data_IF_777556862864
#
_entry.id   IF_777556862864
#
_cell.length_a   1.000
_cell.length_b   1.000
_cell.length_c   1.000
_cell.angle_alpha   90.00
_cell.angle_beta   90.00
_cell.angle_gamma   90.00
#
_symmetry.space_group_name_H-M   'P 1'
#
loop_
_entity.id
_entity.type
_entity.pdbx_description
1 polymer ?
#
# COMPACT_ATOMS: atom_id res chain seq x y z
N UNK A 1 3.41 -44.16 -12.62
CA UNK A 1 1.56 -44.28 -13.04
C UNK A 1 0.92 -44.60 -12.01
N UNK A 2 0.17 -43.42 -11.54
CA UNK A 2 -0.80 -43.77 -10.59
C UNK A 2 -1.69 -42.16 -10.26
N UNK A 3 -2.52 -41.86 -11.30
CA UNK A 3 -3.65 -40.40 -10.81
C UNK A 3 -4.46 -41.29 -10.12
N UNK A 4 -4.50 -40.20 -8.69
CA UNK A 4 -5.84 -40.67 -8.06
C UNK A 4 -6.83 -38.84 -8.33
N UNK A 5 -7.43 -39.60 -8.75
CA UNK A 5 -9.06 -38.47 -9.67
C UNK A 5 -9.52 -38.83 -7.97
N UNK A 6 -9.98 -37.76 -7.26
CA UNK A 6 -10.70 -37.65 -6.56
C UNK A 6 -12.16 -36.41 -7.05
N UNK A 7 -12.79 -37.11 -7.18
CA UNK A 7 -14.26 -36.89 -7.49
C UNK A 7 -15.24 -36.22 -6.66
N UNK A 8 -15.17 -34.89 -6.02
CA UNK A 8 -16.09 -34.83 -4.95
C UNK A 8 -17.44 -34.04 -5.75
N UNK A 9 -18.75 -34.41 -5.32
CA UNK A 9 -19.69 -34.02 -5.61
C UNK A 9 -20.31 -32.93 -4.77
N UNK A 10 -21.11 -31.80 -4.82
CA UNK A 10 -21.84 -31.24 -4.07
C UNK A 10 -23.10 -32.03 -4.24
N UNK A 11 -23.74 -32.51 -2.60
CA UNK A 11 -24.73 -32.69 -2.10
C UNK A 11 -25.67 -30.99 -2.35
N UNK A 12 -26.73 -31.18 -2.98
CA UNK A 12 -27.83 -29.85 -3.22
C UNK A 12 -28.54 -30.62 -2.30
N UNK A 13 -28.81 -29.93 -1.10
CA UNK A 13 -30.37 -29.59 -0.41
C UNK A 13 -31.41 -29.54 -0.52
N UNK A 14 -32.76 -29.57 -0.94
CA UNK A 14 -33.77 -28.75 -1.10
C UNK A 14 -34.15 -28.02 -0.51
N UNK A 15 -34.28 -26.74 -0.78
CA UNK A 15 -35.11 -25.61 0.03
C UNK A 15 -36.65 -26.27 0.00
N UNK A 16 -36.61 -26.42 1.53
CA UNK A 16 -38.26 -26.66 1.85
C UNK A 16 -38.97 -25.28 1.95
N UNK A 17 -40.04 -24.98 1.32
CA UNK A 17 -41.23 -23.67 1.18
C UNK A 17 -41.82 -24.48 2.85
N UNK A 18 -41.99 -23.58 3.57
CA UNK A 18 -42.79 -22.70 4.44
C UNK A 18 -44.00 -22.14 3.84
N UNK A 19 -44.87 -22.53 4.74
CA UNK A 19 -46.34 -22.15 4.91
C UNK A 19 -46.29 -20.79 5.10
N UNK A 20 -47.09 -19.65 4.27
CA UNK A 20 -47.38 -18.27 4.69
C UNK A 20 -48.85 -18.08 5.57
N UNK A 21 -48.73 -18.30 6.54
CA UNK A 21 -50.05 -17.70 7.59
C UNK A 21 -50.24 -16.16 7.41
N UNK A 22 -51.42 -16.21 7.01
CA UNK A 22 -51.79 -14.87 6.86
C UNK A 22 -52.98 -14.65 7.77
N UNK A 23 -52.53 -14.09 9.06
CA UNK A 23 -53.15 -13.13 10.18
C UNK A 23 -53.60 -12.09 9.90
N UNK A 24 -55.05 -11.95 9.59
CA UNK A 24 -55.72 -11.04 9.22
C UNK A 24 -56.51 -10.35 10.65
N UNK A 25 -55.58 -9.69 11.14
CA UNK A 25 -56.06 -9.01 12.88
C UNK A 25 -56.45 -7.52 12.07
N UNK A 26 -57.71 -7.31 11.99
CA UNK A 26 -58.12 -5.66 12.33
C UNK A 26 -58.07 -5.00 13.70
N UNK A 27 -56.48 -4.64 13.72
CA UNK A 27 -55.91 -3.65 14.64
C UNK A 27 -56.60 -1.97 14.40
N UNK A 28 -57.55 -1.52 15.38
CA UNK A 28 -57.72 -0.53 15.57
C UNK A 28 -56.79 0.51 15.24
N UNK A 29 -56.39 1.56 14.37
CA UNK A 29 -55.73 2.59 14.41
C UNK A 29 -55.81 3.65 15.22
N UNK A 30 -54.49 3.57 16.64
CA UNK A 30 -54.50 4.50 17.90
C UNK A 30 -54.20 5.81 16.96
N UNK A 31 -55.03 7.00 17.55
CA UNK A 31 -54.62 8.23 17.62
C UNK A 31 -53.54 8.72 16.86
N UNK A 32 -52.85 8.97 15.81
CA UNK A 32 -51.59 9.46 15.84
C UNK A 32 -50.86 10.51 16.23
N UNK A 33 -50.12 9.95 17.38
CA UNK A 33 -49.33 10.47 18.44
C UNK A 33 -48.19 12.20 17.43
N UNK A 34 -47.71 13.19 17.99
CA UNK A 34 -47.44 14.52 17.01
C UNK A 34 -46.25 13.70 17.40
N UNK A 35 -45.11 12.95 15.99
CA UNK A 35 -43.55 12.71 15.81
C UNK A 35 -43.05 13.79 16.04
N UNK A 36 -41.98 13.22 16.82
CA UNK A 36 -40.56 14.05 17.40
C UNK A 36 -40.03 14.42 16.49
N UNK A 37 -39.76 15.87 16.61
CA UNK A 37 -38.68 16.15 15.52
C UNK A 37 -37.47 15.17 15.27
N UNK A 38 -37.78 14.64 14.08
CA UNK A 38 -36.97 14.22 12.93
C UNK A 38 -35.53 14.72 13.06
N UNK A 39 -34.84 14.02 13.96
CA UNK A 39 -33.26 14.41 13.73
C UNK A 39 -32.35 13.94 12.98
N UNK A 40 -32.37 14.55 11.42
CA UNK A 40 -31.60 13.47 10.53
C UNK A 40 -30.28 13.87 11.29
N UNK A 41 -29.79 11.95 10.80
CA UNK A 41 -28.47 11.42 11.75
C UNK A 41 -27.68 12.06 10.68
N UNK A 42 -26.30 12.91 11.02
CA UNK A 42 -25.38 13.45 10.04
C UNK A 42 -24.68 12.09 9.43
N UNK A 43 -24.71 11.74 8.49
CA UNK A 43 -23.63 11.21 7.78
C UNK A 43 -22.39 11.78 7.87
N UNK A 44 -21.28 10.56 7.53
CA UNK A 44 -19.96 11.20 7.03
C UNK A 44 -19.83 11.80 5.79
N UNK A 45 -20.66 11.81 5.10
CA UNK A 45 -20.54 12.36 4.26
C UNK A 45 -21.35 13.43 3.80
N UNK A 46 -22.09 14.13 4.55
CA UNK A 46 -22.27 15.49 4.91
C UNK A 46 -21.47 16.05 5.65
N UNK A 47 -20.46 15.47 6.11
CA UNK A 47 -18.71 16.68 6.15
C UNK A 47 -18.11 17.09 5.03
N UNK A 48 -17.98 17.84 5.81
CA UNK A 48 -17.08 19.31 4.29
C UNK A 48 -15.53 18.16 4.28
N UNK A 49 -15.27 18.30 2.76
CA UNK A 49 -13.94 17.05 2.24
C UNK A 49 -12.97 17.63 3.31
N UNK A 50 -12.42 18.75 3.56
CA UNK A 50 -11.22 19.28 4.60
C UNK A 50 -11.49 17.87 6.04
N UNK A 51 -12.51 18.55 6.45
CA UNK A 51 -12.78 17.59 7.78
C UNK A 51 -12.52 15.78 7.70
N UNK A 52 -12.74 15.22 6.28
CA UNK A 52 -12.80 13.99 6.32
C UNK A 52 -11.36 14.21 5.94
N UNK A 53 -10.64 14.45 5.00
CA UNK A 53 -9.05 14.44 4.81
C UNK A 53 -8.12 15.08 6.42
N UNK A 54 -8.93 15.44 7.21
CA UNK A 54 -8.13 15.22 8.34
C UNK A 54 -8.32 14.45 9.43
N UNK A 55 -9.58 13.44 9.14
CA UNK A 55 -9.96 12.50 9.60
C UNK A 55 -9.15 11.65 9.14
N UNK A 56 -8.80 11.25 7.88
CA UNK A 56 -8.04 10.31 6.78
C UNK A 56 -6.52 10.33 7.39
N UNK A 57 -6.00 11.78 7.76
CA UNK A 57 -4.72 12.11 8.30
C UNK A 57 -4.39 11.50 9.66
N UNK A 58 -4.91 12.05 10.54
CA UNK A 58 -4.94 10.90 11.94
C UNK A 58 -5.83 8.98 11.74
N UNK A 59 -5.86 8.50 11.02
CA UNK A 59 -6.19 7.45 10.67
C UNK A 59 -5.05 6.72 10.22
N UNK A 60 -4.66 7.53 9.00
CA UNK A 60 -3.62 6.56 8.27
C UNK A 60 -2.33 6.88 7.94
N UNK A 61 -1.89 8.10 8.42
CA UNK A 61 -0.55 8.12 8.70
C UNK A 61 -0.26 7.95 9.81
N UNK A 62 1.04 7.35 9.83
CA UNK A 62 1.91 7.01 10.92
C UNK A 62 3.11 7.66 11.16
N UNK A 63 3.67 8.09 11.94
CA UNK A 63 4.44 8.80 12.36
C UNK A 63 6.12 8.30 12.12
N UNK A 64 6.37 6.87 12.61
CA UNK A 64 6.72 5.42 12.23
C UNK A 64 6.76 4.96 11.17
N UNK A 65 7.77 4.62 10.20
CA UNK A 65 7.66 3.74 9.07
C UNK A 65 6.76 2.32 9.37
N UNK A 66 6.10 2.26 8.22
CA UNK A 66 5.47 0.90 7.97
C UNK A 66 6.37 0.04 7.52
N UNK A 67 6.77 -1.01 8.69
CA UNK A 67 7.44 -2.31 8.33
C UNK A 67 6.67 -3.58 7.37
N UNK A 68 7.45 -3.50 6.40
CA UNK A 68 6.88 -4.57 5.36
C UNK A 68 7.37 -6.03 6.25
N UNK A 69 6.30 -7.50 5.90
CA UNK A 69 6.84 -8.24 6.12
C UNK A 69 7.71 -9.32 5.37
N UNK A 70 8.76 -9.75 5.74
CA UNK A 70 9.83 -10.55 5.21
C UNK A 70 9.15 -11.26 4.23
N UNK A 71 9.73 -11.09 3.00
CA UNK A 71 9.68 -12.27 1.58
C UNK A 71 9.53 -13.63 2.12
N UNK A 72 9.90 -13.77 3.16
CA UNK A 72 9.31 -15.78 3.33
C UNK A 72 8.61 -16.14 4.72
N UNK A 73 7.85 -14.65 4.83
CA UNK A 73 6.61 -15.09 5.96
C UNK A 73 5.13 -14.78 5.03
N UNK A 74 4.45 -15.87 5.66
CA UNK A 74 3.41 -16.22 5.08
C UNK A 74 2.35 -15.08 5.18
N UNK A 75 2.58 -14.06 6.39
CA UNK A 75 2.15 -12.72 6.44
C UNK A 75 2.22 -12.06 5.03
N UNK A 76 0.77 -11.52 4.92
CA UNK A 76 1.34 -10.49 3.36
C UNK A 76 0.81 -8.81 3.93
N UNK A 77 1.19 -8.40 3.58
CA UNK A 77 1.07 -6.46 3.60
C UNK A 77 -0.92 -6.22 3.34
N UNK A 78 -1.47 -5.92 4.52
CA UNK A 78 -2.80 -5.78 4.65
C UNK A 78 -2.64 -4.22 4.33
N UNK A 79 -3.63 -3.85 3.68
CA UNK A 79 -4.16 -2.38 3.65
C UNK A 79 -4.98 -1.55 4.69
N UNK A 80 -5.08 -0.78 5.74
CA UNK A 80 -6.22 -0.52 6.55
C UNK A 80 -7.05 -0.59 5.87
N UNK A 81 -8.34 -1.16 7.02
CA UNK A 81 -9.47 -1.26 6.64
C UNK A 81 -10.39 -0.38 6.61
N UNK A 82 -10.02 0.57 6.73
CA UNK A 82 -10.60 2.30 6.09
C UNK A 82 -10.88 2.11 4.68
N UNK A 83 -9.66 1.60 3.89
CA UNK A 83 -9.67 1.89 2.51
C UNK A 83 -9.97 0.75 1.76
N UNK A 84 -11.29 -0.26 2.90
CA UNK A 84 -12.11 -0.94 2.19
C UNK A 84 -13.44 -0.96 2.44
N UNK A 85 -13.52 0.38 3.28
CA UNK A 85 -15.06 0.66 3.22
C UNK A 85 -16.30 0.75 1.95
N UNK A 86 -15.56 2.02 1.39
CA UNK A 86 -16.35 2.27 -0.04
C UNK A 86 -15.40 3.06 -0.77
N UNK A 87 -16.15 2.82 -2.36
CA UNK A 87 -14.99 3.42 -3.12
C UNK A 87 -14.41 4.65 -3.19
N UNK A 88 -15.49 5.62 -2.78
CA UNK A 88 -15.85 6.95 -2.66
C UNK A 88 -14.43 7.53 -1.44
N UNK A 89 -14.68 6.53 -0.27
CA UNK A 89 -13.63 6.83 0.66
C UNK A 89 -12.21 6.28 0.03
N UNK A 90 -12.30 5.42 -0.61
CA UNK A 90 -10.63 4.60 -0.91
C UNK A 90 -10.50 6.23 -1.84
N UNK A 91 -11.21 6.67 -2.66
CA UNK A 91 -10.36 7.46 -4.01
C UNK A 91 -9.88 8.71 -3.04
N UNK A 92 -10.50 9.11 -1.86
CA UNK A 92 -10.00 10.48 -1.36
C UNK A 92 -8.58 9.72 -0.23
N UNK A 93 -8.94 8.56 0.76
CA UNK A 93 -7.58 8.08 1.48
C UNK A 93 -6.63 7.55 0.91
N UNK A 94 -6.89 6.78 -0.38
CA UNK A 94 -6.14 6.28 -1.14
C UNK A 94 -4.45 7.41 -1.35
N UNK A 95 -4.48 8.72 -1.62
CA UNK A 95 -3.48 9.04 -1.76
C UNK A 95 -2.92 9.58 -0.49
N UNK A 96 -3.59 9.68 0.59
CA UNK A 96 -3.05 10.20 1.68
C UNK A 96 -2.25 9.02 2.42
N UNK A 97 -2.80 8.08 2.12
CA UNK A 97 -1.81 6.58 2.68
C UNK A 97 -0.92 6.62 1.99
N UNK A 98 -0.69 6.21 0.59
CA UNK A 98 0.52 5.93 -0.15
C UNK A 98 1.70 7.13 -0.02
N UNK A 99 0.97 8.47 -0.56
CA UNK A 99 1.65 9.50 -0.50
C UNK A 99 2.04 10.62 1.28
N UNK A 100 1.65 9.88 2.38
CA UNK A 100 1.94 10.65 3.24
C UNK A 100 2.97 9.24 4.26
N UNK A 101 2.98 8.56 4.26
CA UNK A 101 3.46 7.00 4.89
C UNK A 101 4.81 6.74 4.27
N UNK A 102 5.84 6.59 5.06
CA UNK A 102 6.96 5.49 4.45
C UNK A 102 6.72 4.47 4.62
N UNK A 103 7.01 3.69 3.47
CA UNK A 103 7.50 2.11 3.09
C UNK A 103 8.82 1.75 3.85
N UNK A 104 8.79 0.82 4.88
CA UNK A 104 10.06 0.06 4.53
C UNK A 104 10.26 -1.27 4.61
N UNK A 105 11.33 -2.19 3.97
CA UNK A 105 11.45 -3.39 3.51
C UNK A 105 12.66 -4.01 4.24
N UNK A 106 12.28 -4.70 4.76
CA UNK A 106 13.83 -5.50 5.65
C UNK A 106 14.85 -6.14 4.50
N UNK A 107 14.10 -6.40 3.47
CA UNK A 107 15.30 -6.99 1.98
C UNK A 107 14.60 -6.73 0.65
N UNK A 108 15.69 -6.39 0.01
CA UNK A 108 15.27 -6.59 -1.62
C UNK A 108 14.35 -7.48 -2.17
N UNK A 109 14.44 -8.98 -1.67
CA UNK A 109 13.09 -9.68 -1.92
C UNK A 109 11.66 -9.13 -1.69
N UNK A 110 11.82 -8.25 -0.22
CA UNK A 110 10.38 -8.12 0.34
C UNK A 110 9.72 -6.75 -0.51
N UNK A 111 10.73 -5.88 -0.90
CA UNK A 111 10.81 -4.24 -2.00
C UNK A 111 9.75 -5.19 -3.17
N UNK A 112 10.59 -6.64 -3.75
CA UNK A 112 10.01 -7.00 -4.92
C UNK A 112 8.29 -7.28 -4.92
N UNK A 113 8.35 -8.40 -3.46
CA UNK A 113 7.03 -8.96 -3.45
C UNK A 113 5.99 -7.87 -3.23
N UNK A 114 6.46 -6.48 -2.08
CA UNK A 114 5.47 -5.51 -1.77
C UNK A 114 4.89 -4.47 -3.14
N UNK A 115 6.02 -4.49 -4.04
CA UNK A 115 5.38 -3.55 -5.49
C UNK A 115 4.40 -4.50 -6.46
N UNK A 116 5.06 -6.09 -6.48
CA UNK A 116 4.03 -6.69 -7.65
C UNK A 116 2.75 -7.17 -6.99
N UNK A 117 2.16 -6.89 -6.04
CA UNK A 117 1.16 -6.81 -5.34
C UNK A 117 0.33 -5.78 -5.40
N UNK A 118 1.04 -4.58 -5.74
CA UNK A 118 0.36 -3.30 -5.53
C UNK A 118 -0.13 -2.84 -7.27
N UNK A 119 -1.02 -2.33 -7.60
CA UNK A 119 -1.43 -1.75 -8.89
C UNK A 119 -0.51 -0.77 -9.06
N UNK A 120 -0.43 -0.08 -10.49
CA UNK A 120 0.33 0.68 -10.89
C UNK A 120 0.16 2.29 -10.20
N UNK A 121 -1.32 2.57 -10.19
CA UNK A 121 -1.71 3.33 -9.92
C UNK A 121 -1.59 3.58 -8.36
N UNK A 122 -1.15 2.81 -7.28
CA UNK A 122 -1.10 2.39 -6.26
C UNK A 122 0.45 2.79 -6.27
N UNK A 123 1.25 2.29 -6.62
CA UNK A 123 2.94 2.60 -6.62
C UNK A 123 3.36 3.75 -7.30
N UNK A 124 2.63 4.53 -8.43
CA UNK A 124 2.58 6.09 -8.81
C UNK A 124 2.38 6.94 -6.92
N UNK A 125 1.37 6.67 -6.18
CA UNK A 125 1.03 7.66 -5.19
C UNK A 125 1.76 7.61 -4.12
N UNK A 126 3.42 6.42 -3.96
CA UNK A 126 4.35 6.35 -3.19
C UNK A 126 5.49 7.40 -3.51
N UNK A 127 5.33 8.10 -1.88
CA UNK A 127 6.47 9.31 -1.74
C UNK A 127 7.55 9.02 -1.10
N UNK A 128 7.18 7.96 -0.18
CA UNK A 128 8.66 7.60 0.97
C UNK A 128 8.99 6.07 1.03
N UNK A 129 9.71 5.59 0.11
CA UNK A 129 10.02 4.19 -0.18
C UNK A 129 11.28 3.40 0.35
N UNK A 130 11.91 2.95 1.31
CA UNK A 130 12.96 2.56 1.87
C UNK A 130 13.39 0.51 1.62
N UNK A 131 13.59 0.79 0.18
CA UNK A 131 13.54 -0.87 -0.45
C UNK A 131 14.88 -1.66 0.25
N UNK A 132 15.46 -0.92 0.80
CA UNK A 132 16.96 -1.95 1.16
C UNK A 132 17.46 -1.54 2.89
N UNK A 133 17.58 -1.82 3.86
CA UNK A 133 18.28 -2.16 4.74
C UNK A 133 19.66 -2.12 5.24
N UNK A 134 20.28 -2.50 3.64
CA UNK A 134 21.76 -2.99 4.39
C UNK A 134 22.51 -1.77 3.90
N UNK A 135 23.04 -1.45 5.46
CA UNK A 135 24.05 -0.66 5.51
C UNK A 135 25.63 -0.89 6.33
N UNK A 136 26.44 -1.16 5.03
CA UNK A 136 28.07 -1.56 4.99
C UNK A 136 28.76 -0.33 5.53
N UNK A 137 29.67 -0.58 6.00
CA UNK A 137 30.71 0.27 6.57
C UNK A 137 30.99 0.92 4.87
N UNK A 138 31.85 2.38 5.43
CA UNK A 138 32.26 3.05 4.77
C UNK A 138 33.55 2.76 3.73
N UNK A 139 34.56 1.42 4.18
CA UNK A 139 35.25 0.66 3.40
C UNK A 139 34.96 0.22 1.96
N UNK A 140 33.29 -0.66 2.46
CA UNK A 140 32.88 -1.29 1.60
C UNK A 140 32.21 -0.83 0.09
N UNK A 141 32.61 0.78 0.22
CA UNK A 141 31.68 1.94 -0.73
C UNK A 141 31.30 1.34 -1.83
N UNK A 142 32.68 0.82 -2.97
CA UNK A 142 31.91 0.47 -3.97
C UNK A 142 31.21 -0.92 -4.13
N UNK A 143 31.72 -1.54 -3.69
CA UNK A 143 31.19 -2.91 -3.89
C UNK A 143 29.71 -3.10 -3.17
N UNK A 144 29.13 -2.57 -2.08
CA UNK A 144 27.91 -1.92 -1.76
C UNK A 144 27.11 -1.41 -2.34
N UNK A 145 27.88 -0.30 -3.00
CA UNK A 145 26.73 0.41 -4.72
C UNK A 145 26.95 -0.45 -5.79
N UNK A 146 27.52 -1.42 -5.90
CA UNK A 146 27.30 -2.19 -7.50
C UNK A 146 26.20 -3.44 -7.09
N UNK A 147 25.92 -3.59 -5.30
CA UNK A 147 24.82 -4.55 -5.14
C UNK A 147 23.73 -3.56 -5.06
N UNK A 148 23.94 -2.27 -4.48
CA UNK A 148 22.30 -1.16 -4.32
C UNK A 148 21.97 -1.06 -6.17
N UNK A 149 22.97 -0.60 -7.04
CA UNK A 149 22.33 -0.49 -8.01
C UNK A 149 22.02 -2.00 -8.87
N UNK A 150 22.76 -2.95 -8.93
CA UNK A 150 22.23 -4.43 -9.33
C UNK A 150 20.84 -4.29 -8.34
N UNK A 151 20.64 -4.05 -7.31
CA UNK A 151 19.22 -4.34 -6.54
C UNK A 151 18.11 -3.84 -6.96
N UNK A 152 18.51 -2.20 -7.17
CA UNK A 152 17.42 -1.15 -7.21
C UNK A 152 17.66 -1.42 -8.94
N UNK A 153 17.65 -1.16 -9.99
CA UNK A 153 17.59 -1.38 -11.11
C UNK A 153 16.81 -2.89 -11.18
N UNK A 154 17.16 -4.02 -10.91
CA UNK A 154 16.25 -5.19 -11.00
C UNK A 154 14.83 -4.66 -10.42
N UNK A 155 14.52 -4.31 -9.21
CA UNK A 155 13.46 -3.37 -8.32
C UNK A 155 12.58 -2.51 -9.43
N UNK A 156 13.21 -1.84 -9.91
CA UNK A 156 12.32 -0.82 -10.97
C UNK A 156 12.04 -1.48 -12.02
N UNK A 157 12.76 -2.52 -13.06
CA UNK A 157 12.10 -3.10 -14.28
C UNK A 157 11.57 -4.39 -13.72
N UNK A 158 11.65 -5.37 -12.98
CA UNK A 158 11.10 -6.16 -12.88
C UNK A 158 9.67 -6.16 -11.90
N UNK A 159 9.31 -5.44 -10.76
CA UNK A 159 8.27 -4.31 -10.23
C UNK A 159 8.20 -3.13 -9.74
N UNK A 160 8.50 -2.19 -10.36
CA UNK A 160 8.49 -0.39 -10.72
C UNK A 160 7.39 -0.58 -11.23
N UNK A 161 7.32 -1.26 -12.54
CA UNK A 161 6.25 -1.27 -13.42
C UNK A 161 5.55 0.05 -14.23
N UNK A 162 6.71 0.99 -14.38
CA UNK A 162 7.28 2.33 -14.96
C UNK A 162 6.46 3.06 -13.72
N UNK A 163 5.68 3.30 -12.74
CA UNK A 163 4.85 4.19 -11.86
C UNK A 163 6.19 4.21 -10.69
N UNK A 164 6.89 3.28 -10.52
CA UNK A 164 7.41 3.90 -9.38
C UNK A 164 8.42 5.25 -9.41
N UNK A 165 7.95 6.16 -8.91
CA UNK A 165 9.30 7.28 -8.85
C UNK A 165 10.39 7.55 -8.27
N UNK A 166 11.93 7.83 -9.10
CA UNK A 166 13.13 8.02 -8.45
C UNK A 166 12.55 9.18 -7.14
N UNK A 167 11.91 9.92 -7.20
CA UNK A 167 12.23 10.95 -6.03
C UNK A 167 11.47 9.79 -4.50
N UNK A 168 10.81 8.90 -4.78
CA UNK A 168 10.46 8.09 -3.94
C UNK A 168 10.87 7.39 -2.98
N UNK A 169 12.52 6.70 -4.11
CA UNK A 169 13.41 5.91 -3.21
C UNK A 169 13.93 6.69 -2.55
N UNK A 170 14.48 6.28 -1.29
CA UNK A 170 15.19 6.82 -0.44
C UNK A 170 16.24 5.82 -0.09
N UNK A 171 17.60 5.59 0.30
CA UNK A 171 18.39 5.05 0.60
C UNK A 171 19.50 5.00 1.97
N UNK A 172 19.62 3.98 2.59
CA UNK A 172 20.17 4.58 3.64
C UNK A 172 21.83 5.11 3.28
N UNK A 173 22.71 6.01 4.29
CA UNK A 173 23.96 6.34 4.06
C UNK A 173 24.57 6.45 5.51
N UNK A 174 25.69 5.60 5.46
CA UNK A 174 26.25 6.28 6.78
C UNK A 174 27.28 7.75 6.75
N UNK A 175 27.43 8.80 7.26
CA UNK A 175 28.06 9.44 7.53
C UNK A 175 29.34 9.35 8.21
N UNK A 176 30.28 10.09 8.16
CA UNK A 176 31.64 9.94 8.63
C UNK A 176 31.80 9.32 10.29
N UNK A 177 30.52 9.76 10.91
CA UNK A 177 30.43 9.42 12.41
C UNK A 177 29.81 8.04 12.11
N UNK A 178 29.82 7.17 11.22
CA UNK A 178 28.64 5.92 11.28
C UNK A 178 27.60 6.08 11.34
N UNK A 179 26.58 7.35 11.64
CA UNK A 179 24.87 7.39 11.66
C UNK A 179 24.71 6.69 10.51
N UNK A 180 23.49 6.11 10.44
CA UNK A 180 22.75 6.26 9.13
C UNK A 180 21.81 6.95 8.92
N UNK A 181 21.79 7.72 7.82
CA UNK A 181 20.80 8.59 7.34
C UNK A 181 20.30 8.13 6.29
N UNK A 182 18.82 8.44 5.89
CA UNK A 182 18.16 8.44 4.89
C UNK A 182 18.20 9.15 3.80
N UNK A 183 18.79 8.94 2.65
CA UNK A 183 18.77 9.92 1.69
C UNK A 183 18.19 9.60 0.26
N UNK A 184 17.78 11.00 -0.47
CA UNK A 184 17.32 10.45 -1.93
C UNK A 184 17.95 9.94 -3.04
N UNK A 185 17.75 9.43 -3.92
CA UNK A 185 18.92 8.93 -4.99
C UNK A 185 19.72 10.64 -5.50
N UNK A 186 19.29 11.24 -5.95
CA UNK A 186 19.35 12.52 -6.18
C UNK A 186 20.32 13.26 -5.68
N UNK A 187 20.26 12.91 -4.36
CA UNK A 187 21.52 13.54 -3.17
C UNK A 187 22.83 12.83 -3.08
N UNK A 188 22.71 11.80 -4.28
CA UNK A 188 23.97 10.69 -3.99
C UNK A 188 25.17 11.68 -5.17
N UNK A 189 26.05 12.08 -5.13
CA UNK A 189 26.88 12.69 -6.05
C UNK A 189 27.62 11.42 -6.86
N UNK A 190 28.04 10.63 -6.71
CA UNK A 190 28.31 9.51 -7.25
C UNK A 190 27.12 8.48 -8.66
N UNK A 191 26.01 9.47 -8.59
CA UNK A 191 25.10 8.62 -9.27
C UNK A 191 24.66 9.38 -10.57
N UNK A 192 23.83 8.76 -11.17
CA UNK A 192 23.13 9.75 -12.13
C UNK A 192 22.01 9.03 -12.27
N UNK A 193 20.58 9.46 -12.21
CA UNK A 193 19.53 8.78 -12.19
C UNK A 193 19.29 8.88 -14.04
N UNK A 194 19.35 7.79 -15.18
CA UNK A 194 19.09 7.28 -16.64
C UNK A 194 17.83 7.76 -16.55
N UNK A 195 17.13 7.87 -17.10
CA UNK A 195 15.45 8.38 -17.51
C UNK A 195 15.17 7.42 -19.12
N UNK A 196 14.97 6.52 -19.15
CA UNK A 196 14.60 5.55 -20.50
C UNK A 196 12.90 6.10 -20.75
N UNK A 197 12.79 5.71 -21.70
CA UNK A 197 11.05 5.62 -22.09
C UNK A 197 10.00 5.19 -21.36
N UNK A 198 8.87 5.78 -21.49
CA UNK A 198 7.56 5.24 -20.71
C UNK A 198 7.99 4.77 -19.28
N UNK A 199 8.00 6.26 -18.12
CA UNK A 199 8.42 6.76 -17.02
C UNK A 199 9.76 5.85 -16.27
N UNK A 200 10.48 4.63 -17.29
CA UNK A 200 11.20 3.56 -16.58
C UNK A 200 12.43 4.95 -16.41
N UNK A 201 13.34 3.89 -15.70
CA UNK A 201 14.45 4.96 -15.07
C UNK A 201 15.66 3.96 -14.31
N UNK A 202 16.91 4.08 -14.24
CA UNK A 202 17.65 3.12 -13.94
C UNK A 202 18.80 4.22 -12.89
N UNK A 203 19.88 3.32 -12.00
CA UNK A 203 20.82 4.23 -11.88
C UNK A 203 22.26 3.53 -12.30
N UNK A 204 23.08 4.98 -12.57
CA UNK A 204 24.28 4.52 -13.27
C UNK A 204 25.00 4.90 -12.45
N UNK A 205 26.56 4.72 -12.64
CA UNK A 205 28.10 6.10 -12.13
C UNK A 205 28.17 6.85 -12.57
N UNK A 206 28.20 7.89 -12.21
CA UNK A 206 28.70 8.92 -13.32
C UNK A 206 30.33 8.47 -13.35
N UNK A 207 30.39 8.79 -15.02
CA UNK A 207 31.43 8.29 -15.33
C UNK A 207 32.40 9.27 -14.73
N UNK A 208 33.43 9.61 -14.30
CA UNK A 208 34.42 10.46 -13.77
C UNK A 208 35.25 10.99 -15.20
N UNK A 209 34.64 12.08 -15.94
CA UNK A 209 35.48 12.92 -16.71
C UNK A 209 36.84 13.41 -16.46
#
# INVERSE_FOLDING_TARGET
MTNLNIHMQPNWLPLTALPRFCFSSATQLPAKQPEPPQQHAKSFADLPAELRNEIYTYTLVRSSPIELPYAYEKAYFREPALLATTSWVRAEALPIFYGCNIFETPSPPSAHRFLKQLAPDKIARIRLFRPIDLILPLSAHRRWFDALRGNLNRLIADSGKGALSSDAVHIPIRNDAGEASWCKLDAIEDFEIVHADEGRWSIEWKEAL
#
